data_IF_550239550855
#
_entry.id   IF_550239550855
#
_cell.length_a   1.000
_cell.length_b   1.000
_cell.length_c   1.000
_cell.angle_alpha   90.00
_cell.angle_beta   90.00
_cell.angle_gamma   90.00
#
_symmetry.space_group_name_H-M   'P 1'
#
loop_
_entity.id
_entity.type
_entity.pdbx_description
1 polymer ?
#
# COMPACT_ATOMS: atom_id res chain seq x y z
N UNK A 1 -19.97 -15.73 5.75
CA UNK A 1 -19.06 -16.16 4.68
C UNK A 1 -17.85 -14.75 5.27
N UNK A 2 -16.95 -14.93 5.69
CA UNK A 2 -16.21 -14.00 6.71
C UNK A 2 -15.11 -13.90 5.35
N UNK A 3 -15.67 -12.56 4.84
CA UNK A 3 -14.62 -11.86 3.40
C UNK A 3 -13.48 -11.76 4.12
N UNK A 4 -12.30 -12.17 3.93
CA UNK A 4 -11.12 -12.06 4.46
C UNK A 4 -10.59 -10.72 3.87
N UNK A 5 -10.80 -9.54 4.61
CA UNK A 5 -10.82 -8.17 4.01
C UNK A 5 -9.24 -7.69 4.68
N UNK A 6 -9.43 -7.44 2.99
CA UNK A 6 -7.44 -6.95 2.64
C UNK A 6 -7.72 -5.73 3.48
N UNK A 7 -6.43 -5.63 4.19
CA UNK A 7 -6.00 -4.08 4.82
C UNK A 7 -5.03 -3.56 4.28
N UNK A 8 -5.29 -2.25 3.99
CA UNK A 8 -4.63 -1.35 3.26
C UNK A 8 -3.56 -0.57 4.28
N UNK A 9 -1.98 -0.92 4.45
CA UNK A 9 -1.35 -0.30 5.23
C UNK A 9 -1.09 1.12 4.40
N UNK A 10 -0.94 2.15 5.20
CA UNK A 10 -0.30 3.35 4.15
C UNK A 10 0.80 3.73 5.26
N UNK A 11 2.19 3.83 4.66
CA UNK A 11 3.03 4.10 5.39
C UNK A 11 3.86 5.18 4.27
N UNK A 12 3.36 6.80 5.02
CA UNK A 12 3.53 8.24 3.97
C UNK A 12 3.72 9.16 4.71
N UNK A 13 4.94 9.23 4.22
CA UNK A 13 5.79 10.76 5.32
C UNK A 13 5.28 11.66 5.22
N UNK A 14 4.58 12.30 4.33
CA UNK A 14 3.89 13.23 3.83
C UNK A 14 2.68 13.64 4.66
N UNK A 15 2.70 13.99 5.80
CA UNK A 15 0.48 14.25 6.31
C UNK A 15 -0.24 13.88 5.46
N UNK A 16 -0.17 15.35 4.82
CA UNK A 16 -0.81 15.82 3.80
C UNK A 16 -1.51 14.92 2.58
N UNK A 17 -0.49 14.02 2.32
CA UNK A 17 -0.99 13.00 1.42
C UNK A 17 -1.78 12.42 1.73
N UNK A 18 -0.92 11.41 3.00
CA UNK A 18 -1.58 10.67 4.22
C UNK A 18 -2.80 10.82 4.51
N UNK A 19 -3.64 12.11 4.49
CA UNK A 19 -4.68 12.38 5.16
C UNK A 19 -5.41 11.96 3.96
N UNK A 20 -5.62 12.94 2.82
CA UNK A 20 -6.06 12.91 1.55
C UNK A 20 -6.28 11.32 1.13
N UNK A 21 -5.03 10.88 1.37
CA UNK A 21 -5.18 9.27 0.67
C UNK A 21 -6.39 8.32 1.60
N UNK A 22 -6.21 8.69 2.48
CA UNK A 22 -7.04 7.83 3.69
C UNK A 22 -8.36 7.64 3.52
N UNK A 23 -8.47 9.54 3.89
CA UNK A 23 -10.25 9.70 3.67
C UNK A 23 -10.61 9.50 2.28
N UNK A 24 -9.79 9.51 1.46
CA UNK A 24 -10.48 9.26 0.13
C UNK A 24 -10.68 7.69 -0.57
N UNK A 25 -9.82 6.40 0.19
CA UNK A 25 -9.78 5.33 0.42
C UNK A 25 -11.37 4.51 1.62
N UNK A 26 -10.76 5.64 2.29
CA UNK A 26 -12.12 5.38 3.35
C UNK A 26 -13.61 5.73 2.93
N UNK A 27 -14.03 7.00 2.28
CA UNK A 27 -14.91 6.46 1.31
C UNK A 27 -15.51 5.40 0.57
N UNK A 28 -14.42 5.06 -0.17
CA UNK A 28 -14.28 4.20 -0.94
C UNK A 28 -14.89 3.03 -0.39
N UNK A 29 -14.72 2.77 1.44
CA UNK A 29 -14.63 1.55 1.98
C UNK A 29 -13.62 0.79 2.28
N UNK A 30 -12.43 0.75 1.88
CA UNK A 30 -11.40 -0.02 2.44
C UNK A 30 -11.01 0.07 3.79
N UNK A 31 -10.92 -0.92 4.07
CA UNK A 31 -9.99 -0.95 5.22
C UNK A 31 -8.50 -0.91 5.87
N UNK A 32 -8.19 -0.28 6.48
CA UNK A 32 -6.81 0.72 6.54
C UNK A 32 -5.99 0.69 7.82
N UNK A 33 -5.32 0.65 7.92
CA UNK A 33 -4.23 0.70 8.97
C UNK A 33 -3.15 1.95 8.11
N UNK A 34 -3.11 2.77 8.94
CA UNK A 34 -1.93 3.71 8.96
C UNK A 34 -0.90 3.71 10.02
N UNK A 35 -0.03 2.99 9.38
CA UNK A 35 1.67 3.34 10.15
C UNK A 35 2.61 4.33 9.99
N UNK A 36 3.81 4.27 10.71
CA UNK A 36 4.50 5.19 10.99
C UNK A 36 5.86 4.97 10.44
N UNK A 37 5.79 3.59 10.41
CA UNK A 37 7.23 2.61 9.47
C UNK A 37 6.69 1.56 9.49
N UNK A 38 8.01 0.90 8.43
CA UNK A 38 7.15 -0.55 7.98
C UNK A 38 7.07 -1.76 8.87
N UNK A 39 7.91 -1.27 10.04
CA UNK A 39 8.05 -2.50 11.47
C UNK A 39 7.10 -2.05 12.37
N UNK A 40 6.04 -1.36 12.11
CA UNK A 40 5.60 -0.84 13.31
C UNK A 40 4.19 -2.60 13.74
N UNK A 41 4.31 -2.65 15.27
CA UNK A 41 3.99 -3.94 15.91
C UNK A 41 2.70 -4.26 15.66
N UNK A 42 1.74 -2.98 15.01
CA UNK A 42 0.19 -3.48 14.59
C UNK A 42 0.43 -4.54 13.72
N UNK A 43 1.70 -4.47 12.68
CA UNK A 43 1.36 -4.45 11.24
C UNK A 43 1.58 -6.63 12.06
N UNK A 44 2.51 -6.76 13.06
CA UNK A 44 2.39 -8.13 13.43
C UNK A 44 1.29 -8.81 13.75
N UNK A 45 0.28 -7.73 13.97
CA UNK A 45 -0.88 -8.11 14.49
C UNK A 45 -1.79 -8.82 13.32
N UNK A 46 -1.30 -8.44 12.47
CA UNK A 46 -2.41 -8.93 10.79
C UNK A 46 -1.85 -9.82 10.03
N UNK A 47 -0.71 -10.70 10.29
CA UNK A 47 -0.20 -11.85 10.08
C UNK A 47 -1.16 -13.02 9.62
N UNK A 48 -1.99 -13.21 9.37
CA UNK A 48 -3.44 -13.69 8.85
C UNK A 48 -4.21 -13.62 7.85
N UNK A 49 -3.62 -12.11 7.28
CA UNK A 49 -4.63 -11.41 6.33
C UNK A 49 -3.42 -10.35 5.08
N UNK A 50 -4.26 -10.93 3.95
CA UNK A 50 -3.42 -9.91 2.96
C UNK A 50 -3.08 -9.03 3.20
N UNK A 51 -2.07 -8.50 2.97
CA UNK A 51 -1.66 -6.71 3.56
C UNK A 51 -0.97 -6.41 2.22
N UNK A 52 -1.60 -4.93 1.86
CA UNK A 52 -0.83 -4.24 0.64
C UNK A 52 -0.67 -2.98 1.17
N UNK A 53 0.61 -2.43 0.95
CA UNK A 53 1.53 -1.67 1.22
C UNK A 53 1.40 -0.45 0.30
N UNK A 54 0.66 0.55 0.79
CA UNK A 54 1.03 2.38 0.14
C UNK A 54 2.12 2.26 1.21
N UNK A 55 3.03 3.39 0.31
CA UNK A 55 4.45 3.88 0.45
C UNK A 55 4.55 5.10 -0.20
N UNK A 56 4.80 6.52 -0.21
CA UNK A 56 5.52 7.38 -0.70
C UNK A 56 7.08 7.27 -1.06
N UNK A 57 7.61 7.55 -1.76
CA UNK A 57 8.88 7.17 -2.28
C UNK A 57 9.65 8.01 -1.49
N UNK A 58 9.34 9.11 -0.38
CA UNK A 58 10.56 9.17 0.54
C UNK A 58 10.58 8.27 1.67
N UNK A 59 9.64 7.52 2.37
CA UNK A 59 9.69 6.34 2.90
C UNK A 59 10.10 5.29 2.58
N UNK A 60 9.91 5.37 1.07
CA UNK A 60 10.89 3.64 0.94
C UNK A 60 11.82 4.13 0.93
N UNK A 61 13.03 5.15 0.41
CA UNK A 61 14.21 5.96 0.39
C UNK A 61 14.74 5.76 1.70
N UNK A 62 13.81 5.56 2.27
CA UNK A 62 14.78 5.62 4.57
C UNK A 62 14.11 4.25 4.46
N UNK A 63 14.24 3.40 3.74
CA UNK A 63 13.71 1.83 4.28
C UNK A 63 15.14 1.10 3.85
N UNK A 64 15.73 0.15 4.71
CA UNK A 64 17.42 -0.43 4.04
C UNK A 64 16.45 -1.90 3.10
N UNK A 65 17.50 -1.81 1.96
CA UNK A 65 16.53 -2.29 0.80
C UNK A 65 15.63 -1.67 -0.26
N UNK A 66 14.75 -0.68 0.27
CA UNK A 66 13.99 0.36 -0.58
C UNK A 66 12.97 -0.67 -0.95
N UNK A 67 12.76 -0.67 -2.40
CA UNK A 67 11.72 -1.11 -2.87
C UNK A 67 11.84 -2.52 -3.24
N UNK A 68 13.24 -2.70 -3.25
CA UNK A 68 13.16 -4.31 -3.31
C UNK A 68 13.22 -5.29 -2.15
N UNK A 69 13.62 -4.90 -1.16
CA UNK A 69 13.54 -5.01 -0.02
C UNK A 69 11.97 -5.48 0.20
N UNK A 70 11.15 -4.21 0.33
CA UNK A 70 9.41 -4.53 0.36
C UNK A 70 8.91 -5.04 -0.27
N UNK A 71 9.59 -5.52 -1.82
CA UNK A 71 8.69 -6.94 -2.75
C UNK A 71 9.36 -7.74 -2.12
N UNK A 72 10.05 -8.61 -1.69
CA UNK A 72 11.00 -9.63 -1.47
C UNK A 72 9.99 -10.04 -0.22
N UNK A 73 9.71 -8.95 0.51
CA UNK A 73 8.74 -9.27 1.42
C UNK A 73 7.55 -9.72 1.82
N UNK A 74 7.70 -11.37 2.16
CA UNK A 74 6.26 -12.29 1.57
C UNK A 74 4.85 -11.75 2.15
N UNK A 75 5.39 -10.72 3.26
CA UNK A 75 3.94 -10.06 3.97
C UNK A 75 2.65 -9.27 3.28
N UNK A 76 3.25 -8.82 1.80
CA UNK A 76 2.76 -8.08 1.21
C UNK A 76 2.82 -8.63 0.18
N UNK A 77 1.09 -8.52 0.08
CA UNK A 77 0.67 -8.62 -1.42
C UNK A 77 0.90 -8.01 -2.30
N UNK A 78 0.71 -6.66 -2.17
CA UNK A 78 0.98 -6.22 -3.29
C UNK A 78 2.02 -4.47 -3.08
N UNK A 79 3.12 -4.22 -3.59
CA UNK A 79 3.18 -2.79 -2.87
C UNK A 79 3.15 -1.66 -3.98
N UNK A 80 2.31 -0.63 -3.42
CA UNK A 80 2.18 0.26 -4.16
C UNK A 80 3.11 1.70 -3.93
N UNK A 81 3.95 2.26 -4.81
CA UNK A 81 4.76 3.20 -4.49
C UNK A 81 4.27 4.45 -5.13
N UNK A 82 4.18 5.72 -4.37
CA UNK A 82 3.32 7.08 -4.73
C UNK A 82 4.81 7.63 -4.93
N UNK A 83 5.02 8.02 -6.40
CA UNK A 83 6.29 9.02 -6.90
C UNK A 83 5.43 9.78 -7.23
N UNK A 84 6.18 11.02 -7.47
CA UNK A 84 5.99 12.26 -8.34
C UNK A 84 5.81 12.43 -9.37
N UNK A 85 6.99 11.43 -10.09
CA UNK A 85 6.60 11.03 -11.62
C UNK A 85 6.38 9.40 -11.51
N UNK A 86 5.92 9.05 -12.78
CA UNK A 86 5.74 7.47 -12.77
C UNK A 86 6.60 6.90 -13.59
N UNK A 87 7.69 6.40 -12.35
CA UNK A 87 8.75 5.86 -13.06
C UNK A 87 8.28 4.47 -13.63
N UNK A 88 8.95 4.20 -15.10
CA UNK A 88 8.50 2.82 -15.66
C UNK A 88 8.91 1.85 -15.13
N UNK A 89 7.49 0.72 -15.62
CA UNK A 89 7.28 -0.44 -14.66
C UNK A 89 8.25 -0.99 -14.02
N UNK A 90 8.36 -1.67 -12.67
CA UNK A 90 9.22 -2.50 -12.30
C UNK A 90 8.66 -3.82 -12.91
N UNK A 91 9.07 -4.65 -13.08
CA UNK A 91 9.43 -5.98 -12.99
C UNK A 91 8.40 -7.10 -12.79
N UNK A 92 8.46 -6.34 -11.72
CA UNK A 92 7.71 -7.14 -10.52
C UNK A 92 6.41 -7.47 -10.86
N UNK A 93 5.54 -8.04 -10.87
CA UNK A 93 3.98 -8.13 -10.73
C UNK A 93 3.64 -7.70 -9.61
N UNK A 94 4.09 -7.73 -8.92
CA UNK A 94 3.58 -7.14 -6.96
C UNK A 94 3.59 -5.73 -6.90
N UNK A 95 4.68 -5.09 -7.72
CA UNK A 95 5.36 -3.64 -7.27
C UNK A 95 4.26 -2.56 -8.43
N UNK A 96 3.36 -1.73 -7.96
CA UNK A 96 2.81 -0.69 -8.64
C UNK A 96 3.22 0.55 -7.95
N UNK A 97 3.53 1.36 -9.44
CA UNK A 97 3.76 2.94 -9.13
C UNK A 97 2.80 3.54 -9.69
N UNK A 98 2.09 4.64 -8.87
CA UNK A 98 0.97 4.81 -9.05
C UNK A 98 1.83 7.00 -8.88
N UNK A 99 1.09 7.55 -9.51
CA UNK A 99 1.38 9.29 -9.28
C UNK A 99 0.40 9.57 -8.22
N UNK A 100 1.28 10.75 -7.29
CA UNK A 100 0.53 10.90 -6.07
C UNK A 100 -1.30 11.63 -6.39
N UNK A 101 -1.38 12.46 -7.56
CA UNK A 101 -2.53 12.86 -7.89
C UNK A 101 -3.39 11.78 -8.18
N UNK A 102 -2.85 10.78 -8.92
CA UNK A 102 -4.42 10.13 -9.17
C UNK A 102 -4.20 8.47 -8.17
N UNK A 103 -3.28 8.53 -7.38
CA UNK A 103 -3.04 7.37 -6.25
C UNK A 103 -4.58 6.86 -5.97
N UNK A 104 -5.41 8.00 -4.71
CA UNK A 104 -6.69 6.99 -4.90
C UNK A 104 -7.44 6.70 -5.43
N UNK A 105 -8.04 7.45 -6.58
CA UNK A 105 -8.42 7.18 -7.62
C UNK A 105 -8.24 4.93 -8.43
N UNK A 106 -6.90 5.17 -8.83
CA UNK A 106 -6.16 4.10 -9.38
C UNK A 106 -6.24 3.05 -8.27
N UNK A 107 -5.88 3.52 -7.00
CA UNK A 107 -6.08 2.30 -5.56
C UNK A 107 -7.88 2.00 -5.46
N UNK A 108 -8.32 2.79 -5.94
CA UNK A 108 -10.02 2.49 -5.55
C UNK A 108 -10.61 1.96 -6.51
N UNK A 109 -10.17 1.89 -7.76
CA UNK A 109 -10.44 0.98 -8.79
C UNK A 109 -9.80 -0.24 -8.92
N UNK A 110 -8.45 -0.30 -7.78
CA UNK A 110 -7.97 -1.70 -8.00
C UNK A 110 -8.31 -2.36 -6.94
N UNK A 111 -9.19 -1.84 -5.92
CA UNK A 111 -9.26 -2.73 -4.46
C UNK A 111 -10.32 -3.59 -5.07
N UNK A 112 -11.38 -3.71 -5.96
CA UNK A 112 -12.21 -4.94 -6.09
C UNK A 112 -11.35 -6.25 -6.61
N UNK A 113 -10.75 -6.15 -7.59
CA UNK A 113 -9.36 -6.80 -8.18
C UNK A 113 -8.71 -7.72 -7.08
N UNK A 114 -8.13 -6.83 -5.78
CA UNK A 114 -7.35 -7.42 -4.63
C UNK A 114 -7.93 -8.17 -3.93
N UNK A 115 -9.61 -7.77 -3.85
CA UNK A 115 -10.17 -8.28 -2.44
C UNK A 115 -11.33 -9.97 -3.54
N UNK A 116 -10.67 -9.65 -4.38
CA UNK A 116 -11.71 -10.86 -5.51
C UNK A 116 -10.45 -12.33 -5.62
N UNK A 117 -9.24 -11.68 -5.50
CA UNK A 117 -8.10 -12.97 -5.52
C UNK A 117 -7.75 -12.74 -4.33
N UNK A 118 -8.41 -14.17 -3.54
CA UNK A 118 -8.46 -15.13 -2.57
C UNK A 118 -6.72 -15.23 -2.86
N UNK A 119 -6.15 -15.52 -1.35
CA UNK A 119 -4.38 -15.72 -1.52
C UNK A 119 -4.10 -17.51 -1.76
#
# INVERSE_FOLDING_TARGET
>A
MASETLLLVLIIKEAGLRSTLAARLSLAGADMLTADDFEDPRLARHKKRPLVLISDEAAVMEHEGGCDGLVADPRWLRVVILSPGACEGSDNPRLIRLERKSAAKAIGALLPEWQATPA
#
